data_IF_683969481872
#
_entry.id   IF_683969481872
#
_cell.length_a   1.000
_cell.length_b   1.000
_cell.length_c   1.000
_cell.angle_alpha   90.00
_cell.angle_beta   90.00
_cell.angle_gamma   90.00
#
_symmetry.space_group_name_H-M   'P 1'
#
loop_
_entity.id
_entity.type
_entity.pdbx_description
1 polymer ?
#
# COMPACT_ATOMS: atom_id res chain seq x y z
N UNK A 1 10.64 64.80 10.54
CA UNK A 1 10.12 63.97 8.68
C UNK A 1 10.82 62.61 9.25
N UNK A 2 9.67 61.36 9.98
CA UNK A 2 9.75 60.25 10.28
C UNK A 2 9.72 59.08 8.98
N UNK A 3 10.67 59.12 8.73
CA UNK A 3 11.04 57.84 7.48
C UNK A 3 9.79 56.49 7.77
N UNK A 4 9.12 56.41 6.93
CA UNK A 4 8.15 55.43 7.24
C UNK A 4 8.81 54.02 6.77
N UNK A 5 9.33 53.08 7.41
CA UNK A 5 10.20 51.85 7.23
C UNK A 5 8.81 51.28 6.70
N UNK A 6 8.89 50.76 5.28
CA UNK A 6 8.15 50.07 4.65
C UNK A 6 7.74 48.71 5.13
N UNK A 7 7.51 47.92 6.00
CA UNK A 7 6.94 46.78 6.23
C UNK A 7 7.02 45.73 5.14
N UNK A 8 7.94 45.42 4.62
CA UNK A 8 7.47 44.19 3.57
C UNK A 8 6.68 43.09 3.72
N UNK A 9 6.15 42.95 5.19
CA UNK A 9 5.27 41.96 5.06
C UNK A 9 3.29 42.74 4.76
N UNK A 10 3.23 43.90 4.59
CA UNK A 10 2.07 44.30 4.02
C UNK A 10 1.52 44.12 2.79
N UNK A 11 2.72 43.61 1.92
CA UNK A 11 1.94 43.31 0.38
C UNK A 11 1.57 41.86 0.22
N UNK A 12 1.81 41.15 0.53
CA UNK A 12 1.33 39.72 0.22
C UNK A 12 -0.04 39.05 0.21
N UNK A 13 -0.70 38.99 -0.76
CA UNK A 13 -1.92 38.98 -0.77
C UNK A 13 -1.98 37.32 -0.30
N UNK A 14 -2.96 36.94 0.24
CA UNK A 14 -3.58 35.49 1.34
C UNK A 14 -3.50 34.79 -0.22
N UNK A 15 -2.53 33.90 -0.24
CA UNK A 15 -2.09 33.43 -1.38
C UNK A 15 -2.57 32.19 -1.47
N UNK A 16 -3.42 31.26 -0.40
CA UNK A 16 -3.87 30.01 -0.60
C UNK A 16 -5.56 30.44 -0.22
N UNK A 17 -6.08 31.27 -1.62
CA UNK A 17 -7.46 30.90 -1.84
C UNK A 17 -7.49 29.54 -1.81
N UNK A 18 -8.30 28.78 -1.57
CA UNK A 18 -9.03 27.85 -2.43
C UNK A 18 -9.96 27.92 -3.14
N UNK A 19 -9.23 28.10 -4.48
CA UNK A 19 -9.89 28.31 -5.35
C UNK A 19 -10.59 26.20 -5.37
N UNK A 20 -11.83 26.12 -5.73
CA UNK A 20 -12.25 24.69 -5.83
C UNK A 20 -11.53 23.63 -6.71
N UNK A 21 -10.63 23.96 -7.76
CA UNK A 21 -9.96 23.59 -8.41
C UNK A 21 -8.10 23.44 -8.37
N UNK A 22 -7.81 23.91 -7.61
CA UNK A 22 -6.42 23.52 -6.92
C UNK A 22 -5.63 22.29 -6.81
N UNK A 23 -5.25 21.32 -6.83
CA UNK A 23 -4.85 20.04 -6.46
C UNK A 23 -3.22 20.50 -5.65
N UNK A 24 -2.96 18.97 -5.68
CA UNK A 24 -1.61 18.97 -5.04
C UNK A 24 -0.15 19.87 -5.63
N UNK A 25 -0.49 19.75 -6.64
CA UNK A 25 0.81 20.42 -7.65
C UNK A 25 0.49 21.80 -7.25
N UNK A 26 -0.41 22.02 -7.57
CA UNK A 26 -0.28 24.17 -7.16
C UNK A 26 -0.39 24.10 -5.31
N UNK A 27 -0.92 23.26 -4.87
CA UNK A 27 -0.13 23.68 -2.80
C UNK A 27 1.08 23.32 -3.40
N UNK A 28 1.84 22.38 -3.40
CA UNK A 28 3.75 22.22 -3.48
C UNK A 28 4.18 23.31 -3.84
N UNK A 29 3.67 24.15 -5.37
CA UNK A 29 4.27 25.14 -5.73
C UNK A 29 4.21 26.58 -4.84
N UNK A 30 3.10 26.78 -4.40
CA UNK A 30 2.48 27.79 -3.28
C UNK A 30 3.78 27.62 -1.95
N UNK A 31 3.44 26.31 -2.03
CA UNK A 31 4.62 26.05 -0.53
C UNK A 31 5.98 26.54 -0.86
N UNK A 32 6.50 26.24 -1.95
CA UNK A 32 7.71 26.60 -2.35
C UNK A 32 7.96 28.18 -2.41
N UNK A 33 6.95 28.83 -2.53
CA UNK A 33 6.62 30.32 -2.46
C UNK A 33 6.81 30.85 -0.79
N UNK A 34 6.52 29.89 0.33
CA UNK A 34 6.30 30.67 1.31
C UNK A 34 8.02 31.14 2.42
N UNK A 35 7.90 31.96 2.53
CA UNK A 35 9.09 32.16 3.10
C UNK A 35 9.88 31.79 4.04
N UNK A 36 11.07 30.92 3.80
CA UNK A 36 11.56 30.08 4.88
C UNK A 36 12.46 31.45 5.98
N UNK A 37 11.73 31.30 6.71
CA UNK A 37 12.05 32.46 7.85
C UNK A 37 10.71 33.07 8.93
N UNK A 38 9.96 32.44 9.15
CA UNK A 38 9.05 33.01 10.35
C UNK A 38 9.71 33.65 11.65
N UNK A 39 10.89 34.21 12.14
CA UNK A 39 11.33 34.78 12.80
C UNK A 39 10.35 36.26 13.70
N UNK A 40 10.39 36.87 12.52
CA UNK A 40 9.62 38.07 12.71
C UNK A 40 8.12 37.98 12.64
N UNK A 41 7.07 37.05 13.21
CA UNK A 41 5.76 37.37 12.96
C UNK A 41 5.28 37.48 14.60
N UNK A 42 4.42 38.49 14.58
CA UNK A 42 3.46 38.93 15.62
C UNK A 42 3.11 38.14 16.56
N UNK A 43 3.79 37.44 17.21
CA UNK A 43 3.72 36.38 18.71
C UNK A 43 2.40 36.70 19.50
N UNK A 44 1.16 37.27 19.09
CA UNK A 44 0.19 37.15 19.74
C UNK A 44 -0.49 36.10 19.95
N UNK A 45 -0.43 35.26 20.80
CA UNK A 45 -1.12 33.99 20.65
C UNK A 45 -2.77 34.58 20.53
N UNK A 46 -3.35 34.07 19.92
CA UNK A 46 -4.99 33.92 19.94
C UNK A 46 -5.36 33.33 20.82
N UNK A 47 -5.96 33.40 21.66
CA UNK A 47 -6.69 32.12 22.30
C UNK A 47 -7.92 31.34 21.21
N UNK A 48 -8.05 31.42 20.15
CA UNK A 48 -8.47 30.19 19.07
C UNK A 48 -7.74 28.89 19.34
N UNK A 49 -8.47 28.10 19.85
CA UNK A 49 -7.45 26.88 19.96
C UNK A 49 -7.71 26.20 18.21
N UNK A 50 -8.75 26.38 17.40
CA UNK A 50 -8.93 25.83 15.98
C UNK A 50 -8.86 26.86 14.80
N UNK A 51 -8.08 27.01 14.12
CA UNK A 51 -8.23 28.33 12.62
C UNK A 51 -9.18 27.46 11.55
N UNK A 52 -9.90 27.92 11.18
CA UNK A 52 -10.48 27.57 9.83
C UNK A 52 -9.78 27.33 8.50
N UNK A 53 -8.53 28.06 8.81
CA UNK A 53 -7.97 27.16 6.77
C UNK A 53 -7.46 26.23 6.86
N UNK A 54 -6.87 25.82 5.40
CA UNK A 54 -6.90 24.62 5.16
C UNK A 54 -5.31 23.89 5.63
N UNK A 55 -4.30 24.79 5.71
CA UNK A 55 -2.99 24.30 5.84
C UNK A 55 -2.54 25.25 6.96
N UNK A 56 -1.26 24.35 7.73
CA UNK A 56 -0.36 24.95 8.56
C UNK A 56 1.09 24.52 8.25
N UNK A 57 2.37 25.49 8.63
CA UNK A 57 3.18 25.40 7.87
C UNK A 57 4.14 25.48 9.27
N UNK A 58 4.27 23.93 10.05
CA UNK A 58 5.33 24.63 11.28
C UNK A 58 4.49 24.89 12.53
N UNK A 59 3.41 24.69 12.40
CA UNK A 59 2.42 25.26 13.87
C UNK A 59 1.71 26.65 12.88
N UNK A 60 2.15 27.19 12.10
CA UNK A 60 2.00 28.47 11.92
C UNK A 60 1.16 28.78 10.86
N UNK A 61 -0.28 28.91 11.01
CA UNK A 61 -1.38 28.95 9.71
C UNK A 61 -0.86 29.66 8.56
N UNK A 62 -0.88 29.07 7.15
CA UNK A 62 -0.69 29.97 6.11
C UNK A 62 -1.05 30.96 5.67
N UNK A 63 -2.30 30.99 6.01
CA UNK A 63 -3.24 32.20 5.38
C UNK A 63 -3.43 33.18 6.20
N UNK A 64 -3.66 33.18 7.54
CA UNK A 64 -4.05 34.40 8.76
C UNK A 64 -2.83 34.46 9.30
N UNK A 65 -1.71 33.51 9.46
CA UNK A 65 -0.25 33.62 10.01
C UNK A 65 -0.13 33.39 11.33
N UNK A 66 -1.06 32.78 11.83
CA UNK A 66 -1.81 32.45 13.16
C UNK A 66 -1.26 31.54 13.74
N UNK A 67 -0.10 31.63 14.69
CA UNK A 67 0.26 30.30 15.41
C UNK A 67 -0.76 29.59 16.12
N UNK A 68 -0.93 28.06 15.69
CA UNK A 68 -1.81 27.54 16.36
C UNK A 68 -0.89 26.39 17.46
N UNK A 69 -1.39 26.11 18.01
CA UNK A 69 -0.86 25.11 18.96
C UNK A 69 -1.28 23.29 18.38
N UNK A 70 -0.76 22.76 17.63
CA UNK A 70 -0.94 21.69 17.16
C UNK A 70 -1.48 20.61 18.13
N UNK A 71 -2.97 20.81 18.88
CA UNK A 71 -3.62 19.33 19.17
C UNK A 71 -4.10 18.21 18.33
N UNK A 72 -4.36 17.48 18.69
CA UNK A 72 -4.76 16.31 17.59
C UNK A 72 -5.92 16.57 16.88
N UNK A 73 -6.49 17.51 17.21
CA UNK A 73 -7.50 18.02 16.40
C UNK A 73 -7.92 18.67 14.76
N UNK A 74 -6.72 19.34 14.65
CA UNK A 74 -6.79 20.10 13.63
C UNK A 74 -6.50 19.41 12.77
N UNK A 75 -5.83 17.92 12.38
CA UNK A 75 -6.11 16.97 10.85
C UNK A 75 -4.38 16.33 10.93
N UNK A 76 -3.71 16.20 10.04
CA UNK A 76 -2.64 15.51 9.69
C UNK A 76 -1.34 15.76 9.09
N UNK A 77 -0.02 15.46 9.43
CA UNK A 77 0.94 16.02 8.68
C UNK A 77 1.66 15.09 7.51
N UNK A 78 1.44 16.00 6.76
CA UNK A 78 1.87 15.45 5.22
C UNK A 78 3.33 15.90 5.07
N UNK A 79 4.32 15.59 5.59
CA UNK A 79 5.44 16.13 5.90
C UNK A 79 6.35 15.39 4.81
N UNK A 80 5.79 14.32 3.99
CA UNK A 80 6.00 13.92 2.46
C UNK A 80 5.96 14.67 1.31
N UNK A 81 5.01 15.29 1.11
CA UNK A 81 4.96 16.70 0.62
C UNK A 81 5.10 17.88 0.84
N UNK A 82 5.36 18.38 1.96
CA UNK A 82 6.88 19.80 2.31
C UNK A 82 6.62 19.35 3.89
N UNK A 83 8.09 19.55 4.26
CA UNK A 83 8.25 19.33 5.74
C UNK A 83 7.52 20.15 6.65
N UNK A 84 6.67 19.77 7.49
CA UNK A 84 6.00 20.46 9.05
C UNK A 84 4.60 21.15 8.26
N UNK A 85 4.50 20.69 6.64
CA UNK A 85 2.76 20.72 6.47
C UNK A 85 1.80 19.88 7.38
N UNK A 86 1.06 20.83 7.93
CA UNK A 86 -0.40 19.92 8.39
C UNK A 86 -1.73 20.08 7.44
N UNK A 87 -2.23 19.43 7.18
CA UNK A 87 -3.68 19.60 6.66
C UNK A 87 -4.93 19.66 7.19
N UNK A 88 -5.72 20.02 7.09
CA UNK A 88 -7.31 20.37 7.87
C UNK A 88 -7.77 19.13 7.33
N UNK A 89 -8.56 18.15 8.30
CA UNK A 89 -9.91 17.15 7.48
C UNK A 89 -10.26 17.72 6.16
N UNK A 90 -10.87 18.75 5.89
CA UNK A 90 -11.46 19.62 5.08
C UNK A 90 -10.69 19.42 3.63
N UNK A 91 -9.74 20.20 4.02
CA UNK A 91 -8.53 19.98 3.06
C UNK A 91 -7.79 18.25 2.34
N UNK A 92 -7.75 17.80 3.59
CA UNK A 92 -7.75 16.22 2.87
C UNK A 92 -8.44 15.80 2.36
N UNK A 93 -9.98 15.86 2.41
CA UNK A 93 -10.88 15.62 1.91
C UNK A 93 -11.47 16.10 0.51
N UNK A 94 -11.18 17.15 0.28
CA UNK A 94 -11.01 18.51 -0.79
C UNK A 94 -9.74 17.70 -1.71
N UNK A 95 -8.60 17.55 -1.22
CA UNK A 95 -7.42 17.25 -2.20
C UNK A 95 -7.96 15.72 -2.53
N UNK A 96 -8.38 14.70 -1.96
CA UNK A 96 -8.87 13.17 -2.26
C UNK A 96 -9.60 13.29 -3.55
N UNK A 97 -10.59 14.17 -3.36
CA UNK A 97 -11.67 14.47 -4.27
C UNK A 97 -11.01 14.98 -5.73
N UNK A 98 -10.61 15.84 -5.44
CA UNK A 98 -9.77 16.38 -6.81
C UNK A 98 -8.73 15.45 -7.28
N UNK A 99 -7.98 14.80 -6.86
CA UNK A 99 -7.07 13.90 -7.12
C UNK A 99 -7.49 12.39 -7.57
N UNK A 100 -8.59 11.94 -7.01
CA UNK A 100 -8.84 11.17 -7.33
C UNK A 100 -10.06 11.29 -8.93
N UNK A 101 -10.37 12.19 -9.15
CA UNK A 101 -11.43 13.34 -10.30
C UNK A 101 -10.54 12.69 -11.10
N UNK A 102 -9.29 13.58 -11.04
CA UNK A 102 -8.04 13.83 -12.26
C UNK A 102 -7.69 12.43 -12.48
N UNK A 103 -7.32 11.59 -11.52
CA UNK A 103 -7.01 9.96 -11.99
C UNK A 103 -7.83 9.23 -12.78
N UNK A 104 -9.17 9.23 -12.14
CA UNK A 104 -10.42 8.85 -13.20
C UNK A 104 -10.74 9.07 -14.35
N UNK A 105 -10.12 10.76 -14.79
CA UNK A 105 -10.46 10.91 -16.33
C UNK A 105 -8.98 10.82 -17.14
N UNK A 106 -8.20 10.41 -16.52
CA UNK A 106 -6.75 9.50 -17.17
C UNK A 106 -6.88 7.94 -17.45
N UNK A 107 -8.55 7.35 -16.86
CA UNK A 107 -8.63 6.09 -16.20
C UNK A 107 -7.04 5.57 -15.52
N UNK A 108 -6.83 6.62 -14.80
CA UNK A 108 -5.76 5.80 -13.41
C UNK A 108 -6.69 5.30 -12.20
N UNK A 109 -6.18 4.42 -11.52
CA UNK A 109 -6.55 4.38 -9.94
C UNK A 109 -5.63 4.70 -9.02
N UNK A 110 -5.63 4.54 -7.40
CA UNK A 110 -4.34 4.74 -7.25
C UNK A 110 -3.48 3.23 -6.66
N UNK A 111 -2.33 3.09 -6.49
CA UNK A 111 -2.12 1.98 -5.89
C UNK A 111 -0.85 1.89 -4.89
N UNK A 112 -1.17 1.63 -3.99
CA UNK A 112 0.10 1.83 -2.36
C UNK A 112 0.81 0.76 -2.31
N UNK A 113 1.91 0.81 -2.59
CA UNK A 113 3.00 -0.39 -2.21
C UNK A 113 4.35 -0.38 -1.48
N UNK A 114 4.24 -1.31 -0.50
CA UNK A 114 5.31 -1.38 0.27
C UNK A 114 6.35 -2.09 0.24
N UNK A 115 7.71 -1.57 0.62
CA UNK A 115 9.07 -2.03 -0.18
C UNK A 115 9.26 -3.63 0.93
N UNK A 116 9.40 -3.56 1.91
CA UNK A 116 10.78 -4.57 2.65
C UNK A 116 9.52 -5.98 2.58
N UNK A 117 9.90 -6.88 2.21
CA UNK A 117 9.25 -8.40 2.17
C UNK A 117 8.42 -7.90 0.68
N UNK A 118 7.86 -6.99 0.20
CA UNK A 118 7.12 -6.53 -0.57
C UNK A 118 7.85 -6.72 -2.07
N UNK A 119 8.36 -5.78 -2.43
CA UNK A 119 8.97 -5.44 -3.83
C UNK A 119 10.61 -5.67 -3.72
N UNK A 120 10.99 -5.86 -3.04
CA UNK A 120 12.36 -5.87 -2.06
C UNK A 120 12.76 -6.92 -1.05
N UNK A 121 14.12 -7.38 -0.70
CA UNK A 121 14.54 -7.63 0.70
C UNK A 121 15.96 -7.21 0.42
N UNK A 122 15.84 -6.51 2.00
CA UNK A 122 17.35 -5.62 2.32
C UNK A 122 18.43 -6.44 3.37
N UNK A 123 19.53 -6.56 3.43
CA UNK A 123 20.70 -7.26 3.82
C UNK A 123 21.67 -6.20 4.34
N UNK A 124 21.75 -6.64 5.74
CA UNK A 124 23.80 -6.41 5.96
C UNK A 124 24.18 -6.63 5.32
N UNK A 125 25.68 -5.64 5.11
CA UNK A 125 26.87 -6.82 3.42
C UNK A 125 27.38 -7.73 4.23
N UNK A 126 26.98 -7.75 5.90
CA UNK A 126 28.12 -9.18 5.97
C UNK A 126 27.18 -10.44 5.18
N UNK A 127 26.04 -10.33 5.80
CA UNK A 127 24.89 -11.44 5.62
C UNK A 127 25.07 -11.33 3.67
N UNK A 128 24.48 -10.33 3.35
CA UNK A 128 24.74 -10.19 1.60
C UNK A 128 25.85 -11.14 0.80
N UNK A 129 26.93 -10.92 1.53
CA UNK A 129 28.12 -12.14 1.26
C UNK A 129 28.29 -12.71 1.20
N UNK A 130 27.96 -13.69 2.76
CA UNK A 130 27.52 -14.63 3.12
C UNK A 130 26.34 -15.38 2.00
N UNK A 131 25.22 -15.00 2.00
CA UNK A 131 23.93 -15.56 0.87
C UNK A 131 24.77 -15.35 -1.06
N UNK A 132 25.78 -14.72 -0.87
CA UNK A 132 26.24 -14.93 -2.35
C UNK A 132 25.82 -13.83 -3.25
N UNK A 133 24.95 -12.66 -2.34
CA UNK A 133 24.71 -11.59 -3.08
C UNK A 133 25.60 -11.41 -4.08
N UNK A 134 25.91 -11.48 -5.45
CA UNK A 134 26.99 -10.67 -6.73
C UNK A 134 26.48 -9.17 -6.69
N UNK A 135 27.11 -8.33 -6.90
CA UNK A 135 26.86 -6.87 -7.01
C UNK A 135 26.92 -7.02 -8.46
N UNK A 136 27.17 -7.88 -9.48
CA UNK A 136 26.59 -8.12 -10.76
C UNK A 136 25.71 -8.17 -11.39
N UNK A 137 24.73 -8.85 -10.33
CA UNK A 137 23.42 -9.00 -10.66
C UNK A 137 22.55 -7.98 -10.51
N UNK A 138 22.07 -8.35 -11.67
CA UNK A 138 20.95 -7.56 -12.32
C UNK A 138 19.69 -6.58 -11.52
N UNK A 139 19.31 -7.26 -10.55
CA UNK A 139 18.15 -7.68 -9.68
C UNK A 139 19.25 -7.12 -7.89
N UNK A 140 20.21 -7.43 -7.60
CA UNK A 140 21.03 -6.88 -6.64
C UNK A 140 21.58 -5.24 -6.75
N UNK A 141 21.73 -4.60 -5.20
CA UNK A 141 22.34 -3.42 -5.74
C UNK A 141 23.23 -2.90 -4.29
N UNK A 142 24.11 -2.52 -4.26
CA UNK A 142 24.54 -2.13 -3.25
C UNK A 142 24.95 -0.85 -2.71
N UNK A 143 24.46 -0.32 -1.96
CA UNK A 143 24.17 1.09 -0.85
C UNK A 143 25.12 1.49 -0.05
N UNK A 144 26.10 0.25 -0.01
CA UNK A 144 27.28 0.69 0.89
C UNK A 144 26.64 -0.13 2.85
N UNK A 145 25.84 0.80 3.03
CA UNK A 145 25.20 0.21 3.91
C UNK A 145 24.32 -0.86 4.00
N UNK A 146 23.61 -1.16 3.14
CA UNK A 146 22.76 -2.46 3.06
C UNK A 146 22.93 -2.89 1.35
N UNK A 147 23.08 -4.48 1.11
CA UNK A 147 22.56 -4.76 0.04
C UNK A 147 21.09 -5.35 -0.59
N UNK A 148 20.46 -4.71 -1.12
CA UNK A 148 19.05 -5.03 -1.59
C UNK A 148 19.18 -6.05 -2.73
N UNK A 149 18.34 -6.70 -2.63
CA UNK A 149 18.02 -8.34 -3.48
C UNK A 149 16.41 -7.41 -3.68
N UNK A 150 16.19 -7.52 -5.62
CA UNK A 150 15.05 -6.99 -5.92
C UNK A 150 14.50 -7.94 -6.19
N UNK A 151 12.69 -8.14 -6.12
CA UNK A 151 11.78 -8.93 -6.12
C UNK A 151 12.06 -9.03 -7.90
N UNK A 152 12.01 -10.46 -8.63
CA UNK A 152 12.03 -10.41 -9.98
C UNK A 152 11.20 -9.71 -10.58
N UNK A 153 10.98 -9.59 -11.50
CA UNK A 153 10.35 -8.74 -12.40
C UNK A 153 9.33 -7.25 -11.97
N UNK A 154 10.23 -6.77 -10.78
CA UNK A 154 9.59 -5.41 -9.83
C UNK A 154 9.98 -4.44 -10.96
N UNK A 155 10.73 -3.96 -11.76
CA UNK A 155 10.81 -2.72 -12.33
C UNK A 155 9.80 -3.02 -13.92
N UNK A 156 9.72 -3.96 -14.40
CA UNK A 156 8.69 -4.51 -15.63
C UNK A 156 7.15 -4.40 -15.19
N UNK A 157 7.14 -4.31 -13.69
CA UNK A 157 6.09 -4.50 -12.87
C UNK A 157 5.41 -3.04 -12.65
N UNK A 158 6.58 -2.58 -12.08
CA UNK A 158 6.32 -0.73 -11.83
C UNK A 158 6.19 0.23 -13.33
N UNK A 159 6.66 0.04 -13.88
CA UNK A 159 6.33 0.18 -15.22
C UNK A 159 5.05 0.21 -16.18
N UNK A 160 4.50 -1.33 -15.93
CA UNK A 160 3.16 -1.64 -16.74
C UNK A 160 1.79 -0.77 -15.74
N UNK A 161 2.32 -1.18 -14.31
CA UNK A 161 1.19 -0.65 -13.65
C UNK A 161 1.23 1.05 -13.53
N UNK A 162 2.02 1.92 -14.08
CA UNK A 162 2.33 2.91 -13.87
C UNK A 162 1.21 3.83 -15.13
N UNK A 163 0.73 2.85 -16.15
CA UNK A 163 -0.32 2.97 -16.95
C UNK A 163 -1.83 3.21 -16.42
N UNK A 164 -1.74 2.14 -15.79
CA UNK A 164 -3.19 1.94 -14.77
C UNK A 164 -3.21 2.48 -13.19
N UNK A 165 -2.58 3.02 -12.60
CA UNK A 165 -2.26 3.73 -11.37
C UNK A 165 -1.13 4.71 -11.23
N UNK A 166 -1.69 5.67 -10.45
CA UNK A 166 -1.05 6.59 -9.65
C UNK A 166 -0.09 5.69 -8.34
N UNK A 167 0.82 5.77 -8.21
CA UNK A 167 1.75 5.04 -7.55
C UNK A 167 2.20 5.52 -6.08
N UNK A 168 1.73 4.57 -4.93
CA UNK A 168 2.32 5.69 -3.75
C UNK A 168 3.51 4.44 -3.06
N UNK A 169 4.64 4.91 -2.79
CA UNK A 169 5.48 3.96 -1.74
C UNK A 169 5.42 4.13 -0.31
N UNK A 170 4.86 3.28 0.51
CA UNK A 170 4.66 3.29 1.79
C UNK A 170 5.71 2.11 2.27
N UNK A 171 6.49 3.17 3.29
CA UNK A 171 7.35 2.12 4.15
C UNK A 171 7.29 1.98 5.42
N UNK A 172 7.48 1.24 6.51
CA UNK A 172 7.79 1.64 8.02
C UNK A 172 9.13 2.06 8.18
N UNK A 173 10.16 1.91 7.13
CA UNK A 173 11.42 2.27 6.91
C UNK A 173 11.58 3.85 6.69
N UNK A 174 12.62 4.00 7.37
CA UNK A 174 12.92 5.81 7.56
C UNK A 174 13.01 6.71 6.24
N UNK A 175 12.86 7.84 6.33
CA UNK A 175 12.54 8.25 5.20
C UNK A 175 13.89 8.42 4.36
N UNK A 176 15.32 8.31 4.91
CA UNK A 176 16.24 8.16 3.97
C UNK A 176 16.46 7.14 3.26
N UNK A 177 16.06 5.88 3.78
CA UNK A 177 16.08 4.27 3.12
C UNK A 177 14.92 4.32 2.25
N UNK A 178 13.77 5.17 2.48
CA UNK A 178 12.41 4.94 1.56
C UNK A 178 12.76 6.19 0.49
N UNK A 179 13.66 6.56 0.59
CA UNK A 179 13.93 8.11 -0.87
C UNK A 179 15.13 7.02 -2.16
N UNK A 180 16.38 6.79 -0.70
CA UNK A 180 17.18 5.31 -1.53
C UNK A 180 16.81 4.70 -2.49
N UNK A 181 15.83 3.60 -2.19
CA UNK A 181 14.67 2.71 -2.37
C UNK A 181 14.10 3.25 -4.00
N UNK A 182 13.64 4.19 -3.72
CA UNK A 182 12.67 5.04 -4.79
C UNK A 182 13.61 5.28 -5.94
N UNK A 183 14.83 5.74 -5.73
CA UNK A 183 16.19 6.27 -6.79
C UNK A 183 16.06 4.98 -7.62
N UNK A 184 16.23 3.80 -6.69
CA UNK A 184 16.63 2.57 -7.41
C UNK A 184 15.32 2.40 -8.09
N UNK A 185 14.47 2.10 -7.57
CA UNK A 185 13.03 1.18 -8.37
C UNK A 185 12.71 2.54 -9.73
N UNK A 186 12.59 3.87 -9.38
CA UNK A 186 12.20 4.71 -10.16
C UNK A 186 12.98 6.00 -10.68
N UNK A 187 14.26 5.51 -11.15
CA UNK A 187 14.72 6.59 -11.31
C UNK A 187 15.12 8.37 -12.03
N UNK A 188 13.69 8.16 -12.71
CA UNK A 188 13.22 9.52 -13.33
C UNK A 188 12.28 9.45 -12.67
N UNK A 189 11.83 9.24 -11.75
CA UNK A 189 10.51 10.03 -10.57
C UNK A 189 8.98 9.90 -11.40
N UNK A 190 9.05 9.01 -12.12
CA UNK A 190 7.81 8.92 -13.25
C UNK A 190 6.79 8.00 -12.30
N UNK A 191 7.14 6.94 -11.52
CA UNK A 191 6.35 6.29 -11.03
C UNK A 191 5.86 7.56 -9.78
N UNK A 192 6.45 7.30 -8.72
CA UNK A 192 5.89 7.94 -7.23
C UNK A 192 6.43 9.43 -7.34
N UNK A 193 6.92 10.10 -7.87
CA UNK A 193 7.66 11.38 -7.48
C UNK A 193 7.34 11.61 -5.99
N UNK A 194 6.88 12.66 -5.61
CA UNK A 194 6.99 13.24 -4.13
C UNK A 194 6.23 12.02 -3.24
N UNK A 195 5.50 11.00 -3.98
CA UNK A 195 4.26 9.93 -3.09
C UNK A 195 5.19 8.94 -2.30
N UNK A 196 6.74 9.28 -1.41
CA UNK A 196 6.43 8.80 -1.11
C UNK A 196 6.44 8.79 0.62
N UNK A 197 5.81 7.54 1.15
CA UNK A 197 5.70 7.75 2.54
C UNK A 197 6.57 6.69 3.63
N UNK A 198 7.27 7.16 4.74
CA UNK A 198 7.80 6.29 5.55
C UNK A 198 7.56 6.56 6.93
N UNK A 199 8.07 5.40 8.14
CA UNK A 199 8.09 5.73 9.15
C UNK A 199 8.23 7.65 9.62
N UNK A 200 9.20 8.38 8.97
CA UNK A 200 8.88 9.64 9.32
C UNK A 200 7.86 10.34 9.45
N UNK A 201 7.03 10.08 8.58
CA UNK A 201 5.38 10.61 7.97
C UNK A 201 4.79 10.19 8.97
N UNK A 202 4.38 8.95 10.23
CA UNK A 202 3.51 8.42 10.91
C UNK A 202 3.54 8.50 12.34
N UNK A 203 3.01 9.58 12.82
CA UNK A 203 2.31 10.05 13.96
C UNK A 203 1.98 9.16 14.94
N UNK A 204 1.62 7.61 14.23
CA UNK A 204 1.07 6.66 15.63
C UNK A 204 2.58 5.85 15.76
N UNK A 205 4.18 6.22 15.29
CA UNK A 205 5.14 5.63 15.68
C UNK A 205 5.54 5.64 17.33
N UNK A 206 4.93 6.76 17.89
CA UNK A 206 4.32 6.99 19.47
C UNK A 206 3.30 5.88 20.13
N UNK A 207 3.49 5.44 21.34
CA UNK A 207 2.48 4.88 22.25
C UNK A 207 2.03 6.25 22.32
N UNK A 208 0.14 5.88 21.80
CA UNK A 208 -0.57 7.40 22.05
C UNK A 208 -1.75 6.21 23.40
N UNK A 209 -2.61 7.05 23.26
CA UNK A 209 -4.32 6.60 23.85
C UNK A 209 -4.88 5.67 22.86
N UNK A 210 -4.79 6.09 21.71
CA UNK A 210 -4.81 5.05 20.52
C UNK A 210 -4.23 3.95 20.29
N UNK A 211 -3.13 4.07 20.35
CA UNK A 211 -1.32 2.88 20.40
C UNK A 211 -1.49 2.78 21.21
N UNK A 212 -2.00 2.11 22.32
CA UNK A 212 -1.39 2.10 23.64
C UNK A 212 -0.10 0.63 23.64
N UNK A 213 0.07 -0.16 22.72
CA UNK A 213 1.21 -1.00 22.01
C UNK A 213 1.89 -0.33 21.78
N UNK A 214 2.28 0.61 20.84
CA UNK A 214 3.11 1.04 20.00
C UNK A 214 3.42 0.25 18.76
N UNK A 215 2.22 -0.55 18.32
CA UNK A 215 2.69 -1.03 17.08
C UNK A 215 2.82 -0.19 16.26
N UNK A 216 3.91 -0.38 14.96
CA UNK A 216 3.42 0.54 14.07
C UNK A 216 2.35 0.32 12.89
N UNK A 217 1.49 0.84 12.72
CA UNK A 217 0.20 0.63 11.33
C UNK A 217 0.33 1.64 10.45
N UNK A 218 -0.04 1.28 8.97
CA UNK A 218 -0.01 2.16 7.75
C UNK A 218 -1.62 2.58 7.99
N UNK A 219 -2.19 4.17 7.27
CA UNK A 219 -3.18 4.14 7.32
C UNK A 219 -3.36 5.08 5.65
N UNK A 220 -4.19 4.50 4.92
CA UNK A 220 -4.77 5.62 3.96
C UNK A 220 -5.02 6.67 4.26
N UNK A 221 -5.03 7.10 4.98
CA UNK A 221 -4.89 8.77 6.32
C UNK A 221 -4.12 9.78 5.10
N UNK A 222 -2.68 9.61 4.48
CA UNK A 222 -1.44 10.13 4.41
C UNK A 222 -2.00 9.54 2.35
N UNK A 223 -2.82 9.54 2.55
CA UNK A 223 -2.83 8.83 0.53
C UNK A 223 -4.22 9.92 0.10
N UNK A 224 -3.69 10.79 -0.92
CA UNK A 224 -4.44 11.54 -2.02
C UNK A 224 -5.77 10.88 -2.53
N UNK A 225 -6.34 10.13 -2.46
CA UNK A 225 -7.31 8.99 -3.28
C UNK A 225 -8.30 8.90 -2.66
N UNK A 226 -9.55 8.48 -3.21
CA UNK A 226 -10.32 8.14 -2.53
C UNK A 226 -10.39 6.61 -2.39
N UNK A 227 -11.07 5.99 -1.21
CA UNK A 227 -10.34 4.54 -1.02
C UNK A 227 -11.07 3.46 -1.87
N UNK A 228 -12.25 3.84 -2.67
CA UNK A 228 -13.07 3.18 -3.47
C UNK A 228 -12.39 3.41 -4.48
N UNK A 229 -11.18 3.93 -4.83
CA UNK A 229 -9.99 3.64 -5.54
C UNK A 229 -8.70 3.46 -5.80
N UNK A 230 -8.05 3.37 -4.23
CA UNK A 230 -6.85 2.34 -3.84
C UNK A 230 -6.69 1.30 -3.60
N UNK A 231 -6.05 0.02 -4.23
CA UNK A 231 -5.45 -0.65 -3.73
C UNK A 231 -3.95 -1.04 -3.59
N UNK A 232 -3.85 -2.05 -2.11
CA UNK A 232 -2.75 -2.33 -1.75
C UNK A 232 -2.04 -3.36 -1.93
N UNK A 233 -0.70 -3.13 -1.82
CA UNK A 233 0.25 -4.03 -2.04
C UNK A 233 1.09 -4.14 -0.98
N UNK A 234 1.14 -5.10 -0.09
CA UNK A 234 1.82 -5.27 1.21
C UNK A 234 1.80 -7.10 1.56
N UNK A 235 2.91 -7.59 2.41
CA UNK A 235 3.18 -8.87 2.48
C UNK A 235 2.38 -8.59 3.96
N UNK A 236 2.15 -7.98 4.81
CA UNK A 236 1.33 -7.72 6.21
C UNK A 236 0.41 -7.44 6.45
N UNK A 237 -0.55 -8.30 6.93
CA UNK A 237 -1.98 -7.60 6.95
C UNK A 237 -2.33 -7.01 8.13
N UNK A 238 -1.23 -7.36 9.30
CA UNK A 238 -1.45 -6.71 10.26
C UNK A 238 -1.16 -5.16 10.36
N UNK A 239 0.09 -4.81 9.48
CA UNK A 239 0.35 -3.27 9.66
C UNK A 239 -1.01 -2.43 8.95
N UNK A 240 -2.03 -3.21 8.16
CA UNK A 240 -3.50 -2.69 8.14
C UNK A 240 -4.95 -2.54 8.63
N UNK A 241 -4.77 -2.12 9.37
CA UNK A 241 -5.80 -3.06 10.54
C UNK A 241 -7.18 -2.39 10.23
N UNK A 242 -7.31 -1.56 9.56
CA UNK A 242 -8.54 -0.62 9.22
C UNK A 242 -8.60 -0.69 7.43
N UNK A 243 -7.68 -1.05 7.13
CA UNK A 243 -7.97 -1.06 5.37
C UNK A 243 -7.73 -2.42 4.57
N UNK A 244 -8.00 -3.78 5.33
CA UNK A 244 -7.69 -5.17 5.08
C UNK A 244 -8.51 -5.31 3.83
N UNK A 245 -9.91 -4.42 3.57
CA UNK A 245 -10.42 -4.96 2.20
C UNK A 245 -10.02 -4.04 0.65
N UNK A 246 -9.29 -3.18 0.88
CA UNK A 246 -8.12 -2.64 -0.19
C UNK A 246 -6.78 -3.76 -0.35
N UNK A 247 -6.89 -4.43 0.63
CA UNK A 247 -4.98 -5.10 0.58
C UNK A 247 -5.38 -6.36 -0.47
N UNK A 248 -4.55 -6.11 -0.93
CA UNK A 248 -3.93 -7.52 -1.61
C UNK A 248 -2.50 -8.04 -0.94
N UNK A 249 -2.82 -8.81 -0.40
CA UNK A 249 -2.01 -9.18 0.47
C UNK A 249 -0.80 -10.19 -0.14
N UNK A 250 0.08 -9.64 -0.07
CA UNK A 250 1.47 -10.57 -0.79
C UNK A 250 2.16 -11.67 -0.22
N UNK A 251 2.72 -12.66 -1.10
CA UNK A 251 3.43 -13.30 -0.52
C UNK A 251 4.72 -12.74 0.20
N UNK A 252 5.24 -12.94 1.46
CA UNK A 252 6.10 -12.78 2.06
C UNK A 252 7.76 -12.92 0.59
N UNK A 253 8.60 -11.84 0.22
CA UNK A 253 9.43 -12.09 -0.35
C UNK A 253 10.61 -12.46 0.53
N UNK A 254 10.86 -13.81 0.08
CA UNK A 254 12.37 -14.42 0.95
C UNK A 254 13.24 -14.98 -0.25
N UNK A 255 14.80 -14.40 -0.10
CA UNK A 255 15.68 -14.48 -0.65
C UNK A 255 16.93 -15.59 0.19
N UNK A 256 17.05 -16.63 -0.02
CA UNK A 256 17.79 -17.48 1.11
C UNK A 256 19.06 -17.82 0.89
N UNK A 257 19.60 -17.42 -0.76
CA UNK A 257 20.94 -17.67 -1.75
C UNK A 257 21.21 -18.57 -2.15
N UNK A 258 20.05 -19.41 -1.83
CA UNK A 258 20.00 -21.09 -2.77
C UNK A 258 19.25 -21.33 -4.01
N UNK A 259 19.33 -22.09 -4.76
CA UNK A 259 19.07 -22.23 -6.16
C UNK A 259 17.12 -22.07 -6.41
N UNK A 260 16.52 -22.76 -4.81
CA UNK A 260 15.44 -23.17 -5.05
C UNK A 260 14.57 -21.66 -4.28
N UNK A 261 15.49 -20.36 -4.19
CA UNK A 261 14.89 -18.89 -3.61
C UNK A 261 14.05 -18.29 -5.02
N UNK A 262 15.44 -18.91 -6.15
CA UNK A 262 13.78 -18.33 -7.51
C UNK A 262 12.86 -19.60 -7.84
N UNK A 263 12.37 -20.18 -6.65
CA UNK A 263 11.12 -20.73 -6.42
C UNK A 263 10.20 -20.30 -7.50
N UNK A 264 9.43 -20.75 -8.76
CA UNK A 264 8.31 -20.50 -9.48
C UNK A 264 7.45 -19.53 -8.68
N UNK A 265 6.97 -19.13 -7.70
CA UNK A 265 6.04 -18.25 -6.91
C UNK A 265 6.75 -16.78 -6.60
N UNK A 266 7.90 -17.06 -6.22
CA UNK A 266 8.65 -15.80 -5.82
C UNK A 266 9.11 -15.20 -7.81
N UNK A 267 9.50 -15.90 -8.49
CA UNK A 267 9.13 -15.21 -9.57
C UNK A 267 8.05 -15.15 -10.61
N UNK A 268 7.02 -15.80 -10.53
CA UNK A 268 5.90 -15.61 -10.87
C UNK A 268 4.61 -14.34 -10.35
N UNK A 269 5.07 -14.44 -9.20
CA UNK A 269 3.85 -13.42 -8.00
C UNK A 269 3.43 -11.66 -8.36
N UNK A 270 4.74 -11.49 -8.85
CA UNK A 270 4.59 -10.23 -9.46
C UNK A 270 3.63 -9.90 -10.82
N UNK A 271 3.93 -10.51 -11.59
CA UNK A 271 3.10 -11.36 -13.38
C UNK A 271 1.81 -11.67 -12.93
N UNK A 272 1.41 -12.91 -11.84
CA UNK A 272 0.34 -13.03 -11.32
C UNK A 272 -0.48 -11.32 -11.38
N UNK A 273 0.01 -11.04 -10.12
CA UNK A 273 -0.71 -10.20 -9.21
C UNK A 273 -0.83 -8.52 -10.34
N UNK A 274 -0.30 -8.29 -11.40
CA UNK A 274 -0.10 -7.34 -12.67
C UNK A 274 -1.40 -7.80 -13.43
N UNK A 275 -1.96 -9.30 -13.85
CA UNK A 275 -2.72 -9.17 -14.31
C UNK A 275 -4.40 -9.22 -13.49
N UNK A 276 -3.96 -9.72 -12.51
CA UNK A 276 -5.28 -9.25 -11.09
C UNK A 276 -5.51 -7.97 -11.43
N UNK A 277 -4.35 -6.76 -11.35
CA UNK A 277 -4.73 -5.92 -11.17
C UNK A 277 -5.22 -4.98 -13.03
N UNK A 278 -5.02 -5.58 -13.86
CA UNK A 278 -5.41 -5.42 -14.69
C UNK A 278 -7.07 -5.58 -14.87
N UNK A 279 -7.32 -7.20 -14.75
CA UNK A 279 -8.51 -7.72 -14.49
C UNK A 279 -9.62 -6.37 -13.67
N UNK A 280 -9.04 -6.27 -12.19
CA UNK A 280 -9.84 -5.12 -11.76
C UNK A 280 -9.92 -3.78 -12.27
N UNK A 281 -8.76 -3.34 -12.46
CA UNK A 281 -9.16 -1.86 -13.40
C UNK A 281 -9.93 -1.92 -14.44
N UNK A 282 -10.00 -2.65 -15.46
CA UNK A 282 -10.69 -3.36 -16.74
C UNK A 282 -12.56 -3.10 -16.53
N UNK A 283 -12.60 -4.02 -14.68
CA UNK A 283 -14.02 -3.87 -14.56
C UNK A 283 -14.46 -2.90 -13.83
N UNK A 284 -13.56 -1.78 -13.39
CA UNK A 284 -13.79 -0.90 -12.59
C UNK A 284 -13.91 0.09 -13.86
N UNK A 285 -13.51 0.60 -14.44
CA UNK A 285 -13.93 1.71 -15.56
C UNK A 285 -15.42 0.93 -16.76
N UNK A 286 -15.89 -0.51 -16.76
CA UNK A 286 -17.02 -1.24 -17.04
C UNK A 286 -18.04 -0.90 -16.57
N UNK A 287 -18.01 -0.56 -14.79
CA UNK A 287 -19.01 -0.39 -14.17
C UNK A 287 -19.53 0.77 -14.59
N UNK A 288 -20.92 1.41 -14.12
CA UNK A 288 -21.86 2.29 -14.11
C UNK A 288 -20.68 3.60 -12.63
N UNK A 289 -20.60 5.11 -12.71
CA UNK A 289 -19.60 5.63 -12.31
C UNK A 289 -19.87 5.58 -10.59
N UNK A 290 -21.45 5.48 -10.29
CA UNK A 290 -22.29 5.13 -8.91
C UNK A 290 -22.03 3.61 -8.11
N UNK A 291 -21.56 2.82 -8.91
CA UNK A 291 -20.95 1.63 -8.42
C UNK A 291 -19.85 1.27 -8.68
N UNK A 292 -18.46 1.85 -8.64
CA UNK A 292 -17.29 1.79 -8.83
C UNK A 292 -16.99 1.63 -7.40
N UNK A 293 -16.55 0.37 -7.00
CA UNK A 293 -15.28 0.23 -5.44
C UNK A 293 -14.20 -1.09 -5.52
N UNK A 294 -13.19 -0.67 -5.95
CA UNK A 294 -12.49 -1.52 -5.91
C UNK A 294 -11.88 -2.75 -5.02
N UNK A 295 -12.54 -2.24 -3.58
CA UNK A 295 -12.85 -2.96 -3.05
C UNK A 295 -13.69 -4.39 -2.57
N UNK A 296 -14.47 -4.14 -3.85
CA UNK A 296 -16.19 -4.88 -4.12
C UNK A 296 -15.63 -5.97 -5.02
N UNK A 297 -14.76 -5.09 -5.96
CA UNK A 297 -14.12 -6.04 -7.28
C UNK A 297 -12.65 -6.96 -7.17
N UNK A 298 -11.86 -6.27 -5.97
CA UNK A 298 -10.95 -7.15 -5.54
C UNK A 298 -11.76 -7.99 -5.11
N UNK A 299 -12.28 -8.76 -4.11
CA UNK A 299 -12.85 -9.32 -3.91
C UNK A 299 -14.02 -10.19 -4.35
N UNK A 300 -14.93 -9.79 -5.48
CA UNK A 300 -15.29 -10.43 -6.53
C UNK A 300 -14.19 -11.39 -7.10
N UNK A 301 -13.19 -10.53 -8.14
CA UNK A 301 -12.48 -11.48 -8.75
C UNK A 301 -11.53 -12.85 -7.83
N UNK A 302 -10.84 -12.76 -6.35
CA UNK A 302 -10.96 -13.50 -6.30
C UNK A 302 -11.56 -14.29 -5.52
N UNK A 303 -13.19 -14.28 -5.17
CA UNK A 303 -13.91 -15.18 -5.15
C UNK A 303 -14.52 -16.40 -6.47
N UNK A 304 -13.40 -15.62 -7.32
CA UNK A 304 -14.17 -16.72 -8.78
C UNK A 304 -12.31 -17.94 -8.74
N UNK A 305 -11.51 -17.45 -7.80
CA UNK A 305 -10.48 -18.56 -8.70
C UNK A 305 -10.85 -19.98 -7.71
N UNK A 306 -11.29 -20.32 -6.53
CA UNK A 306 -11.84 -21.77 -6.39
C UNK A 306 -13.36 -21.98 -6.30
N UNK A 307 -13.96 -21.10 -7.31
CA UNK A 307 -15.47 -21.31 -7.40
C UNK A 307 -15.68 -22.44 -8.25
N UNK A 308 -16.92 -23.21 -7.49
CA UNK A 308 -17.23 -24.45 -8.35
C UNK A 308 -16.39 -25.59 -7.00
N UNK A 309 -15.10 -25.00 -6.45
CA UNK A 309 -14.44 -26.42 -5.70
C UNK A 309 -15.08 -26.38 -4.55
N UNK A 310 -15.84 -27.90 -4.26
CA UNK A 310 -16.54 -28.51 -2.87
C UNK A 310 -14.85 -29.17 -2.24
N UNK A 311 -14.32 -28.33 -1.26
CA UNK A 311 -13.38 -28.74 -0.49
C UNK A 311 -13.72 -30.06 0.29
N UNK A 312 -13.15 -30.61 1.09
CA UNK A 312 -13.18 -31.85 2.30
C UNK A 312 -12.32 -31.29 3.09
N UNK A 313 -12.38 -30.79 4.05
CA UNK A 313 -11.32 -29.96 5.36
C UNK A 313 -11.03 -30.39 6.12
N UNK A 314 -11.24 -31.99 6.48
CA UNK A 314 -11.71 -31.93 8.00
C UNK A 314 -10.67 -32.14 9.13
N UNK A 315 -9.31 -32.29 8.54
CA UNK A 315 -8.18 -31.69 9.21
C UNK A 315 -7.44 -30.62 9.62
N UNK A 316 -8.10 -29.61 8.50
CA UNK A 316 -7.99 -28.41 8.59
C UNK A 316 -8.91 -27.25 9.05
N UNK A 317 -9.61 -27.64 9.82
CA UNK A 317 -11.36 -27.60 9.56
C UNK A 317 -10.97 -25.63 10.41
N UNK A 318 -10.38 -25.87 11.46
CA UNK A 318 -10.21 -24.84 12.31
C UNK A 318 -9.19 -23.91 12.34
N UNK A 319 -8.21 -24.17 11.00
CA UNK A 319 -7.12 -23.37 10.25
C UNK A 319 -7.93 -22.15 9.75
N UNK A 320 -6.63 -21.42 9.37
CA UNK A 320 -6.60 -20.08 8.54
C UNK A 320 -6.89 -20.50 7.20
N UNK A 321 -6.69 -21.54 6.55
CA UNK A 321 -7.10 -22.17 5.41
C UNK A 321 -8.46 -22.40 5.09
N UNK A 322 -9.43 -22.48 5.92
CA UNK A 322 -10.89 -22.59 5.88
C UNK A 322 -11.47 -21.26 5.43
N UNK A 323 -11.17 -19.98 6.07
CA UNK A 323 -11.69 -19.08 5.64
C UNK A 323 -10.71 -18.33 4.21
N UNK A 324 -9.44 -18.53 4.22
CA UNK A 324 -8.93 -18.63 2.87
C UNK A 324 -9.44 -19.18 1.52
N UNK A 325 -10.18 -20.40 1.59
CA UNK A 325 -10.52 -21.03 0.93
C UNK A 325 -12.01 -20.71 0.36
N UNK A 326 -12.74 -20.35 1.66
CA UNK A 326 -14.05 -19.54 1.56
C UNK A 326 -13.82 -17.88 0.64
N UNK A 327 -12.74 -17.44 1.23
CA UNK A 327 -12.67 -15.97 0.23
C UNK A 327 -12.13 -16.10 -1.19
N UNK A 328 -11.70 -17.60 -1.60
CA UNK A 328 -11.70 -18.02 -2.70
C UNK A 328 -12.46 -18.21 -3.86
N UNK A 329 -13.79 -18.60 -3.06
CA UNK A 329 -14.83 -19.08 -3.25
C UNK A 329 -15.33 -20.38 -3.94
N UNK A 330 -14.26 -21.09 -2.36
CA UNK A 330 -14.64 -22.54 -2.45
C UNK A 330 -15.84 -23.06 -1.67
N UNK A 331 -16.53 -23.81 -1.09
CA UNK A 331 -17.45 -24.11 -0.29
C UNK A 331 -16.53 -25.33 0.65
N UNK A 332 -16.58 -25.19 1.86
CA UNK A 332 -15.73 -26.33 2.51
C UNK A 332 -16.86 -26.84 3.43
N UNK A 333 -16.19 -28.47 3.72
CA UNK A 333 -17.03 -29.64 4.61
C UNK A 333 -16.24 -29.97 5.40
N UNK A 334 -16.79 -30.40 6.37
CA UNK A 334 -16.19 -31.40 6.86
C UNK A 334 -16.31 -32.86 7.09
N UNK A 335 -17.38 -33.26 6.26
CA UNK A 335 -18.13 -34.38 6.27
C UNK A 335 -18.05 -34.81 4.75
N UNK A 336 -17.78 -36.00 4.62
CA UNK A 336 -17.65 -36.40 3.07
C UNK A 336 -19.02 -36.77 2.30
N UNK A 337 -19.23 -36.04 1.08
CA UNK A 337 -20.64 -36.42 0.34
C UNK A 337 -20.20 -36.60 -0.99
N UNK A 338 -21.45 -36.55 -1.61
CA UNK A 338 -21.10 -36.37 -3.31
C UNK A 338 -20.76 -35.45 -4.03
N UNK A 339 -20.64 -34.34 -3.07
CA UNK A 339 -20.37 -32.88 -3.91
C UNK A 339 -18.82 -32.69 -3.62
N UNK A 340 -18.53 -33.49 -2.59
CA UNK A 340 -16.59 -33.30 -2.59
C UNK A 340 -16.17 -33.14 -4.06
N UNK A 341 -15.23 -32.47 -4.52
CA UNK A 341 -13.96 -32.17 -5.54
C UNK A 341 -12.96 -32.49 -4.64
N UNK A 342 -12.21 -31.66 -3.89
CA UNK A 342 -11.02 -32.11 -3.17
C UNK A 342 -11.30 -32.34 -2.24
N UNK A 343 -9.78 -33.06 -0.95
CA UNK A 343 -10.00 -33.44 -0.50
C UNK A 343 -8.93 -32.87 0.27
N UNK A 344 -8.64 -32.31 1.39
CA UNK A 344 -7.15 -31.18 1.62
C UNK A 344 -6.74 -32.04 2.66
N UNK A 345 -5.07 -32.11 2.85
CA UNK A 345 -4.30 -32.87 3.40
C UNK A 345 -4.70 -34.03 3.69
N UNK A 346 -5.46 -34.89 3.48
CA UNK A 346 -5.78 -35.98 3.86
C UNK A 346 -4.55 -37.38 3.51
N UNK A 347 -3.90 -37.93 5.02
CA UNK A 347 -3.26 -38.60 5.19
C UNK A 347 -3.35 -39.58 4.03
N UNK A 348 -2.31 -40.23 3.67
CA UNK A 348 -2.52 -41.45 3.12
C UNK A 348 -2.43 -42.88 3.75
N UNK A 349 -3.23 -43.37 3.10
CA UNK A 349 -3.92 -44.75 4.03
C UNK A 349 -5.69 -44.54 5.03
N UNK A 350 -5.67 -43.38 5.11
CA UNK A 350 -6.33 -42.91 6.11
C UNK A 350 -8.55 -43.20 5.17
N UNK A 351 -9.30 -44.11 5.79
CA UNK A 351 -10.27 -43.73 5.32
C UNK A 351 -10.79 -42.82 4.36
N UNK A 352 -10.61 -41.57 4.88
CA UNK A 352 -11.25 -40.33 3.65
C UNK A 352 -9.77 -40.09 2.45
N UNK A 353 -8.75 -40.66 2.62
CA UNK A 353 -7.83 -40.68 1.36
C UNK A 353 -8.48 -42.07 0.34
N UNK A 354 -8.93 -42.98 0.90
CA UNK A 354 -9.18 -44.28 0.19
C UNK A 354 -10.45 -43.79 -0.37
N UNK A 355 -11.13 -43.09 -0.07
CA UNK A 355 -12.53 -42.56 -0.52
C UNK A 355 -12.11 -41.85 -1.41
N UNK A 356 -11.43 -40.90 -1.46
CA UNK A 356 -10.51 -39.72 -2.23
C UNK A 356 -10.84 -40.76 -3.83
N UNK A 357 -9.45 -41.69 -3.84
CA UNK A 357 -8.59 -41.96 -4.44
C UNK A 357 -9.91 -43.49 -5.21
N UNK A 358 -10.41 -44.00 -4.49
CA UNK A 358 -11.94 -44.67 -5.35
C UNK A 358 -12.94 -43.45 -5.43
N UNK A 359 -13.07 -42.38 -5.26
CA UNK A 359 -13.91 -41.67 -6.14
C UNK A 359 -13.54 -40.68 -7.50
N UNK A 360 -12.53 -41.20 -7.35
CA UNK A 360 -11.30 -39.71 -8.36
C UNK A 360 -11.95 -38.41 -8.28
N UNK A 361 -11.36 -38.26 -6.71
CA UNK A 361 -11.41 -36.50 -6.47
C UNK A 361 -10.00 -36.44 -6.10
N UNK A 362 -10.15 -35.14 -6.47
CA UNK A 362 -8.57 -34.16 -6.20
C UNK A 362 -8.09 -35.00 -4.66
N UNK A 363 -7.01 -34.94 -4.80
CA UNK A 363 -6.08 -34.84 -3.60
C UNK A 363 -4.85 -33.84 -3.16
N UNK A 364 -4.76 -32.90 -2.35
CA UNK A 364 -4.10 -31.28 -2.40
C UNK A 364 -3.28 -31.42 -1.06
N UNK A 365 -2.36 -30.87 -0.90
CA UNK A 365 -2.01 -30.44 0.13
C UNK A 365 -2.50 -28.98 0.48
N UNK A 366 -2.60 -28.50 1.49
CA UNK A 366 -2.82 -27.09 1.91
C UNK A 366 -2.38 -25.66 1.36
N UNK A 367 -1.23 -26.49 0.44
CA UNK A 367 -0.37 -25.56 0.10
C UNK A 367 -0.90 -25.14 -1.17
N UNK A 368 -1.41 -26.00 -1.88
CA UNK A 368 -2.76 -25.68 -2.68
C UNK A 368 -3.87 -24.55 -2.53
N UNK A 369 -3.93 -24.24 -1.61
CA UNK A 369 -4.98 -23.74 -1.42
C UNK A 369 -4.44 -21.86 -0.89
N UNK A 370 -2.76 -22.32 -0.17
CA UNK A 370 -1.82 -21.14 -0.18
C UNK A 370 -1.81 -20.56 -1.03
N UNK A 371 -1.17 -21.09 -1.72
CA UNK A 371 -0.35 -20.32 -3.03
C UNK A 371 -1.41 -20.16 -4.45
N UNK A 372 -2.62 -20.78 -4.40
CA UNK A 372 -3.91 -20.57 -4.91
C UNK A 372 -4.71 -18.52 -4.40
N UNK A 373 -4.46 -18.63 -3.20
CA UNK A 373 -4.55 -17.33 -2.61
C UNK A 373 -4.02 -16.41 -2.67
N UNK A 374 -2.64 -16.49 -2.66
CA UNK A 374 -1.24 -15.17 -3.38
C UNK A 374 -1.09 -14.85 -4.63
N UNK A 375 -1.25 -16.34 -5.87
CA UNK A 375 -1.21 -16.25 -7.05
C UNK A 375 -2.59 -15.95 -7.62
N UNK A 376 -4.02 -15.83 -7.00
CA UNK A 376 -5.07 -15.61 -7.34
C UNK A 376 -5.66 -16.24 -8.45
N UNK A 377 -5.25 -18.14 -8.39
CA UNK A 377 -5.10 -18.55 -9.53
C UNK A 377 -5.72 -19.97 -8.99
N UNK A 378 -6.49 -20.78 -9.45
CA UNK A 378 -6.68 -22.11 -9.43
C UNK A 378 -5.17 -22.81 -10.25
N UNK A 379 -4.37 -23.45 -9.27
CA UNK A 379 -3.26 -24.18 -9.74
C UNK A 379 -3.43 -25.50 -9.78
N UNK A 380 -3.08 -26.27 -11.17
CA UNK A 380 -2.98 -27.58 -11.14
C UNK A 380 -2.93 -28.29 -9.67
N UNK A 381 -3.71 -29.42 -9.47
CA UNK A 381 -3.96 -30.02 -8.46
C UNK A 381 -2.67 -31.05 -8.38
N UNK A 382 -1.94 -31.49 -9.35
CA UNK A 382 -1.23 -32.32 -9.29
C UNK A 382 -0.02 -32.24 -9.04
N UNK A 383 0.13 -30.77 -8.96
CA UNK A 383 1.15 -30.51 -7.89
C UNK A 383 1.36 -30.42 -6.68
N UNK A 384 0.27 -30.80 -6.21
CA UNK A 384 0.36 -30.77 -4.71
C UNK A 384 -0.24 -32.11 -3.97
N UNK A 385 0.24 -33.10 -4.68
CA UNK A 385 -0.37 -34.18 -4.11
C UNK A 385 -0.19 -34.75 -2.56
#
# INVERSE_FOLDING_TARGET
>A
MGVAVDDPAANFPSVLSIKEERGVLDLLHQLQQYPHGTQDLDTSISSQSTCPHPALVNGVCYDCRQKIEIEDAFGLEFSYLHMGLNLSHSEIHRLRCLESKKQLSQKKLHLVLDIDSTLLQSFPPKQASELGLSKNHKDTKDLGWQVVKLRPFVLEFLEKASAMFEMYLYTLGSRPYAEEIAEILDPQGVCFNYRIISSDDNPYRIITHHNPNGVEVKTLGFVLGEESNILILDDNAEVWPDHVRNLILMKEFVFTGTKTDETEMNTLILGEILEVLQTIHSLYFQQDVGCRDVRKLAREVRSNVLRGCNLYMKQVKDSEFWDVAKALGATCCSELNSCVTHLVSCETGTKDYNWGVKNKKFLVHERWIEDAYYLWQRLPEENYL
#
